data_IF_646372121230
#
_entry.id   IF_646372121230
#
_cell.length_a   1.000
_cell.length_b   1.000
_cell.length_c   1.000
_cell.angle_alpha   90.00
_cell.angle_beta   90.00
_cell.angle_gamma   90.00
#
_symmetry.space_group_name_H-M   'P 1'
#
loop_
_entity.id
_entity.type
_entity.pdbx_description
1 polymer ?
#
# COMPACT_ATOMS: atom_id res chain seq x y z
N UNK A 1 22.20 2.26 31.64
CA UNK A 1 20.64 3.46 31.17
C UNK A 1 21.14 4.61 31.54
N UNK A 2 21.68 5.55 30.13
CA UNK A 2 21.93 6.43 30.22
C UNK A 2 20.91 7.59 29.56
N UNK A 3 20.64 8.34 29.70
CA UNK A 3 19.85 9.69 29.50
C UNK A 3 20.65 10.41 28.67
N UNK A 4 20.00 11.80 28.33
CA UNK A 4 21.12 12.70 27.34
C UNK A 4 21.23 13.53 28.90
N UNK A 5 22.45 14.51 28.86
CA UNK A 5 22.57 15.36 29.56
C UNK A 5 21.81 16.71 29.80
N UNK A 6 20.97 16.27 31.13
CA UNK A 6 19.95 17.49 31.02
C UNK A 6 18.43 17.01 30.21
N UNK A 7 18.38 15.97 29.47
CA UNK A 7 17.14 15.57 29.03
C UNK A 7 15.89 14.97 29.92
N UNK A 8 16.53 15.20 31.06
CA UNK A 8 15.23 14.61 32.30
C UNK A 8 15.16 15.48 33.45
N UNK A 9 14.13 16.28 33.36
CA UNK A 9 13.64 16.77 35.17
C UNK A 9 12.90 15.24 35.99
N UNK A 10 14.50 15.44 37.04
CA UNK A 10 13.90 14.39 38.07
C UNK A 10 12.74 14.75 39.10
N UNK A 11 12.61 15.96 39.24
CA UNK A 11 11.34 16.47 39.75
C UNK A 11 9.84 15.62 39.22
N UNK A 12 9.91 15.53 37.68
CA UNK A 12 8.59 14.66 37.58
C UNK A 12 8.26 13.40 36.81
N UNK A 13 9.72 12.71 38.15
CA UNK A 13 9.43 10.84 37.99
C UNK A 13 9.35 10.63 38.94
N UNK A 14 8.24 9.57 39.04
CA UNK A 14 7.69 8.73 40.09
C UNK A 14 7.45 7.19 39.97
N UNK A 15 7.83 6.60 41.03
CA UNK A 15 8.37 4.74 41.17
C UNK A 15 6.78 4.78 40.99
N UNK A 16 7.43 3.37 39.41
CA UNK A 16 6.63 3.01 38.72
C UNK A 16 6.13 3.84 37.43
N UNK A 17 7.44 4.73 37.09
CA UNK A 17 7.12 5.28 35.81
C UNK A 17 7.82 4.56 34.39
N UNK A 18 7.21 4.26 33.20
CA UNK A 18 7.63 3.37 32.26
C UNK A 18 8.60 4.21 31.77
N UNK A 19 9.55 3.11 31.26
CA UNK A 19 10.37 3.91 30.42
C UNK A 19 11.17 2.81 29.65
N UNK A 20 10.89 3.68 28.25
CA UNK A 20 11.27 2.61 26.84
C UNK A 20 12.89 3.02 26.66
N UNK A 21 12.79 1.74 26.12
CA UNK A 21 14.05 1.71 25.43
C UNK A 21 14.60 2.39 24.25
N UNK A 22 15.27 3.55 23.94
CA UNK A 22 14.84 3.98 22.42
C UNK A 22 16.26 3.86 21.18
N UNK A 23 17.36 3.23 22.49
CA UNK A 23 18.47 2.83 21.76
C UNK A 23 19.10 1.87 22.96
N UNK A 24 20.01 0.92 22.07
CA UNK A 24 20.68 0.08 22.78
C UNK A 24 22.11 -0.33 22.57
N UNK A 25 22.68 0.29 22.99
CA UNK A 25 24.31 0.12 21.62
C UNK A 25 24.72 -1.19 21.90
N UNK A 26 24.61 -2.15 23.03
CA UNK A 26 24.63 -3.41 23.18
C UNK A 26 23.89 -4.50 21.91
N UNK A 27 22.53 -4.44 22.02
CA UNK A 27 21.85 -4.52 20.87
C UNK A 27 22.60 -4.63 19.52
N UNK A 28 22.71 -3.07 19.49
CA UNK A 28 22.82 -3.01 18.18
C UNK A 28 24.37 -2.88 17.86
N UNK A 29 25.65 -3.25 18.49
CA UNK A 29 26.59 -4.11 18.21
C UNK A 29 26.47 -5.57 17.86
N UNK A 30 25.47 -6.28 18.96
CA UNK A 30 24.99 -7.48 18.65
C UNK A 30 24.49 -8.05 17.09
N UNK A 31 23.54 -7.17 17.08
CA UNK A 31 23.36 -7.29 15.65
C UNK A 31 24.10 -6.58 14.58
N UNK A 32 25.38 -5.72 14.86
CA UNK A 32 25.88 -5.27 13.48
C UNK A 32 27.01 -6.41 14.09
N UNK A 33 26.97 -7.43 14.75
CA UNK A 33 28.36 -8.68 14.52
C UNK A 33 27.08 -9.28 13.55
N UNK A 34 25.59 -9.36 13.40
CA UNK A 34 24.95 -10.69 12.51
C UNK A 34 25.42 -10.34 10.77
N UNK A 35 26.16 -9.25 11.06
CA UNK A 35 26.08 -8.80 9.39
C UNK A 35 27.02 -7.69 9.00
N UNK A 36 27.98 -7.61 10.05
CA UNK A 36 29.43 -6.67 9.67
C UNK A 36 30.82 -7.68 9.91
N UNK A 37 31.80 -7.61 8.98
CA UNK A 37 32.96 -8.63 8.84
C UNK A 37 32.43 -9.79 8.00
N UNK A 38 33.22 -10.25 7.55
CA UNK A 38 33.65 -11.77 6.41
C UNK A 38 33.58 -12.89 7.28
N UNK A 39 32.81 -12.60 8.42
CA UNK A 39 32.59 -14.31 9.05
C UNK A 39 31.05 -14.55 8.51
N UNK A 40 31.12 -15.40 7.62
CA UNK A 40 30.26 -16.94 7.30
C UNK A 40 29.31 -17.00 8.42
N UNK A 41 27.96 -16.77 8.59
CA UNK A 41 27.15 -17.12 9.44
C UNK A 41 26.40 -18.39 8.80
N UNK A 42 26.33 -18.89 7.54
CA UNK A 42 25.18 -19.60 7.02
C UNK A 42 26.07 -20.35 5.89
N UNK A 43 26.90 -21.52 5.97
CA UNK A 43 27.31 -22.29 5.15
C UNK A 43 26.03 -23.12 4.19
N UNK A 44 26.16 -22.97 2.84
CA UNK A 44 25.23 -24.12 2.06
C UNK A 44 25.86 -25.04 2.07
N UNK A 45 25.24 -26.32 1.88
CA UNK A 45 25.36 -27.79 1.90
C UNK A 45 26.10 -28.30 0.56
N UNK A 46 27.56 -28.96 0.57
CA UNK A 46 27.56 -29.17 -0.72
C UNK A 46 27.78 -30.98 -0.61
N UNK A 47 26.95 -31.50 -1.29
CA UNK A 47 27.78 -33.19 -2.06
C UNK A 47 28.92 -33.44 -2.57
N UNK A 48 29.72 -34.40 -2.46
CA UNK A 48 30.87 -34.54 -3.17
C UNK A 48 30.73 -35.90 -3.72
N UNK A 49 31.26 -36.34 -4.85
CA UNK A 49 31.26 -37.77 -5.51
C UNK A 49 32.96 -37.45 -5.70
N UNK A 50 33.35 -38.65 -5.02
CA UNK A 50 35.22 -38.55 -5.70
C UNK A 50 35.13 -39.92 -6.45
N UNK A 51 36.15 -40.35 -7.69
CA UNK A 51 36.19 -41.04 -8.51
C UNK A 51 38.13 -41.29 -8.34
N UNK A 52 38.54 -42.53 -7.74
CA UNK A 52 40.14 -42.73 -7.17
C UNK A 52 40.19 -43.95 -7.69
N UNK A 53 40.73 -44.15 -9.12
CA UNK A 53 41.75 -45.00 -9.52
C UNK A 53 42.75 -45.22 -9.96
N UNK A 54 43.88 -46.57 -9.43
CA UNK A 54 44.98 -46.33 -9.74
C UNK A 54 45.01 -46.52 -11.67
N UNK A 55 46.18 -45.43 -11.53
CA UNK A 55 46.45 -44.81 -12.98
C UNK A 55 45.21 -43.77 -14.19
N UNK A 56 44.67 -43.00 -12.92
CA UNK A 56 43.57 -42.09 -13.59
C UNK A 56 43.72 -41.16 -12.51
N UNK A 57 43.44 -40.12 -12.98
CA UNK A 57 43.62 -38.66 -12.03
C UNK A 57 42.35 -38.86 -11.31
N UNK A 58 42.43 -38.14 -9.79
CA UNK A 58 41.36 -37.67 -8.72
C UNK A 58 40.71 -37.08 -9.17
N UNK A 59 39.12 -37.40 -9.64
CA UNK A 59 37.92 -36.46 -9.98
C UNK A 59 36.92 -36.41 -8.62
N UNK A 60 37.01 -35.06 -8.35
CA UNK A 60 35.88 -34.58 -7.18
C UNK A 60 34.51 -33.38 -8.47
N UNK A 61 33.71 -34.32 -7.96
CA UNK A 61 32.41 -33.65 -8.62
C UNK A 61 31.39 -33.08 -7.24
N UNK A 62 31.28 -31.42 -6.88
CA UNK A 62 30.42 -31.23 -6.16
C UNK A 62 29.09 -30.53 -6.33
N UNK A 63 27.91 -30.92 -5.87
CA UNK A 63 26.38 -30.34 -6.09
C UNK A 63 26.06 -29.76 -4.57
N UNK A 64 25.87 -28.47 -5.11
CA UNK A 64 24.48 -27.63 -4.32
C UNK A 64 23.03 -28.36 -4.16
N UNK A 65 22.61 -27.56 -3.27
CA UNK A 65 21.27 -28.29 -2.93
C UNK A 65 20.25 -27.76 -4.17
N UNK A 66 20.51 -26.68 -5.19
CA UNK A 66 19.36 -26.28 -5.92
C UNK A 66 19.65 -26.87 -7.34
N UNK A 67 20.76 -27.81 -7.13
CA UNK A 67 21.41 -28.71 -8.43
C UNK A 67 22.40 -28.41 -8.90
N UNK A 68 23.11 -27.04 -8.77
CA UNK A 68 24.17 -26.51 -9.56
C UNK A 68 25.32 -27.52 -8.96
N UNK A 69 26.23 -27.82 -10.29
CA UNK A 69 27.30 -28.49 -9.99
C UNK A 69 28.62 -28.14 -10.68
N UNK A 70 30.34 -28.73 -10.25
CA UNK A 70 30.89 -28.27 -10.79
C UNK A 70 32.06 -29.34 -10.61
N UNK A 71 32.71 -29.66 -11.44
CA UNK A 71 34.05 -31.17 -11.69
C UNK A 71 35.19 -30.42 -11.44
N UNK A 72 35.92 -31.07 -10.52
CA UNK A 72 37.14 -31.03 -10.46
C UNK A 72 38.51 -32.04 -10.78
N UNK A 73 39.08 -31.80 -11.45
CA UNK A 73 40.50 -33.41 -11.93
C UNK A 73 41.90 -33.22 -11.01
N UNK A 74 42.58 -34.03 -10.46
CA UNK A 74 43.72 -33.70 -9.75
C UNK A 74 45.12 -33.65 -11.30
N UNK A 75 46.10 -32.27 -11.52
CA UNK A 75 47.00 -32.75 -12.30
C UNK A 75 47.53 -34.12 -12.49
N UNK A 76 47.80 -34.55 -11.75
CA UNK A 76 48.44 -36.00 -11.34
C UNK A 76 47.81 -37.71 -11.36
N UNK A 77 48.29 -38.47 -11.81
CA UNK A 77 47.72 -39.86 -11.50
C UNK A 77 47.96 -40.27 -9.94
N UNK A 78 47.15 -41.30 -10.05
CA UNK A 78 46.89 -41.79 -8.56
C UNK A 78 47.69 -43.18 -8.68
N UNK A 79 48.64 -43.42 -7.86
CA UNK A 79 49.50 -44.31 -8.08
C UNK A 79 49.09 -45.24 -6.86
N UNK A 80 49.89 -46.82 -6.90
CA UNK A 80 49.19 -48.19 -6.59
C UNK A 80 49.75 -47.82 -5.12
N UNK A 81 48.96 -48.15 -3.50
CA UNK A 81 49.59 -47.41 -2.31
C UNK A 81 50.44 -48.88 -1.68
N UNK A 82 51.92 -48.17 -1.44
CA UNK A 82 52.40 -49.27 -0.71
C UNK A 82 52.47 -48.97 0.63
N UNK A 83 51.74 -47.95 1.26
CA UNK A 83 51.12 -48.24 2.47
C UNK A 83 50.23 -47.15 2.98
N UNK A 84 49.02 -47.20 3.75
CA UNK A 84 47.71 -46.47 3.78
C UNK A 84 46.93 -45.90 2.59
N UNK A 85 46.23 -47.15 2.04
CA UNK A 85 45.55 -46.73 0.91
C UNK A 85 44.40 -45.56 0.81
N UNK A 86 44.15 -45.14 -0.47
CA UNK A 86 42.93 -43.76 0.30
C UNK A 86 41.91 -44.64 0.77
N UNK A 87 40.97 -43.91 1.44
CA UNK A 87 39.67 -44.58 1.89
C UNK A 87 38.88 -43.13 2.13
N UNK A 88 37.30 -43.85 1.66
CA UNK A 88 36.51 -42.45 1.93
C UNK A 88 36.78 -42.10 3.42
N UNK A 89 36.84 -42.07 4.47
CA UNK A 89 37.15 -41.34 5.81
C UNK A 89 38.05 -40.27 5.74
N UNK A 90 39.54 -40.76 4.93
CA UNK A 90 40.51 -39.86 4.71
C UNK A 90 40.04 -38.38 3.35
N UNK A 91 39.39 -38.99 2.59
CA UNK A 91 38.85 -38.17 1.61
C UNK A 91 37.70 -37.23 2.35
N UNK A 92 36.86 -37.39 2.79
CA UNK A 92 35.67 -36.83 3.97
C UNK A 92 37.11 -35.98 4.85
N UNK A 93 37.49 -36.08 5.63
CA UNK A 93 38.29 -35.49 6.05
C UNK A 93 39.33 -34.35 5.66
N UNK A 94 39.92 -34.27 4.73
CA UNK A 94 40.58 -34.04 3.90
C UNK A 94 39.96 -32.78 3.01
N UNK A 95 38.74 -33.19 2.09
CA UNK A 95 38.11 -32.56 1.23
C UNK A 95 37.08 -31.96 2.26
N UNK A 96 36.93 -32.26 3.29
CA UNK A 96 35.82 -31.45 3.98
C UNK A 96 35.92 -30.09 4.68
N UNK A 97 37.34 -30.40 4.89
CA UNK A 97 38.64 -28.52 5.12
C UNK A 97 37.85 -27.61 4.70
N UNK A 98 36.94 -27.42 4.63
CA UNK A 98 36.10 -26.09 4.39
C UNK A 98 35.86 -24.70 5.05
N UNK A 99 36.59 -24.58 6.16
CA UNK A 99 36.58 -23.49 7.37
C UNK A 99 36.74 -22.10 6.15
N UNK A 100 35.86 -21.41 6.67
CA UNK A 100 36.49 -19.80 5.72
C UNK A 100 35.70 -19.79 4.30
N UNK A 101 35.21 -21.01 3.82
CA UNK A 101 34.17 -21.05 2.77
C UNK A 101 32.87 -20.93 3.16
N UNK A 102 32.05 -20.19 2.28
CA UNK A 102 29.92 -20.67 2.59
C UNK A 102 29.96 -21.99 2.02
N UNK A 103 30.95 -22.97 1.90
CA UNK A 103 30.61 -24.39 1.76
C UNK A 103 31.09 -24.83 3.08
N UNK A 104 29.65 -26.20 2.98
CA UNK A 104 29.97 -27.35 3.94
C UNK A 104 29.92 -28.62 3.99
N UNK A 105 30.37 -29.14 4.10
CA UNK A 105 30.47 -31.02 3.65
C UNK A 105 28.92 -31.59 4.34
N UNK A 106 27.74 -31.74 3.47
CA UNK A 106 26.90 -32.88 3.98
C UNK A 106 27.02 -33.98 3.52
N UNK A 107 27.52 -34.55 2.67
CA UNK A 107 27.82 -36.04 2.07
C UNK A 107 29.00 -36.16 1.41
N UNK A 108 29.65 -36.89 1.76
CA UNK A 108 30.62 -37.27 0.42
C UNK A 108 30.35 -38.97 -0.10
N UNK A 109 30.69 -39.23 -1.45
CA UNK A 109 30.89 -40.95 -1.82
C UNK A 109 31.88 -40.76 -2.69
N UNK A 110 32.29 -41.95 -2.18
CA UNK A 110 33.78 -42.12 -2.91
C UNK A 110 33.80 -43.72 -3.84
N UNK A 111 34.25 -43.49 -5.21
CA UNK A 111 34.30 -44.66 -5.71
C UNK A 111 35.85 -45.14 -5.86
N UNK A 112 36.46 -45.86 -5.18
CA UNK A 112 37.42 -46.57 -4.72
C UNK A 112 38.53 -47.37 -5.52
N UNK A 113 39.09 -47.75 -6.44
CA UNK A 113 38.79 -49.01 -7.24
C UNK A 113 41.16 -49.39 -7.29
N UNK A 114 41.60 -50.25 -7.03
CA UNK A 114 42.81 -50.50 -7.17
C UNK A 114 43.57 -50.00 -5.92
N UNK A 115 43.40 -49.67 -4.77
CA UNK A 115 43.88 -49.36 -3.93
C UNK A 115 45.09 -48.32 -3.79
N UNK A 116 44.11 -47.11 -4.39
CA UNK A 116 45.39 -45.51 -5.16
C UNK A 116 45.49 -45.14 -3.85
N UNK A 117 46.79 -44.49 -4.00
CA UNK A 117 47.06 -43.21 -3.02
C UNK A 117 47.34 -42.10 -3.55
N UNK A 118 47.09 -41.16 -3.03
CA UNK A 118 46.76 -39.52 -3.59
C UNK A 118 47.69 -38.82 -2.40
N UNK A 119 48.63 -37.62 -2.92
CA UNK A 119 49.26 -37.05 -1.57
C UNK A 119 48.34 -36.13 -1.33
N UNK A 120 48.32 -35.51 0.02
CA UNK A 120 47.15 -34.94 0.84
C UNK A 120 47.59 -33.67 0.32
N UNK A 121 48.78 -33.30 -0.57
CA UNK A 121 49.03 -31.66 -1.50
C UNK A 121 47.95 -31.81 -2.64
N UNK A 122 47.92 -33.14 -3.07
CA UNK A 122 47.40 -32.70 -4.13
C UNK A 122 45.74 -32.91 -3.85
N UNK A 123 45.29 -33.71 -2.81
CA UNK A 123 43.62 -33.43 -2.28
C UNK A 123 43.34 -31.90 -1.91
N UNK A 124 44.72 -30.71 -1.44
CA UNK A 124 44.71 -30.03 -0.83
C UNK A 124 44.67 -28.49 -2.32
N UNK A 125 45.26 -29.08 -3.42
CA UNK A 125 45.18 -28.05 -4.03
C UNK A 125 43.59 -28.39 -4.99
N UNK A 126 43.26 -29.57 -5.20
CA UNK A 126 41.98 -30.00 -5.97
C UNK A 126 40.49 -29.40 -4.63
N UNK A 127 41.07 -29.59 -3.21
CA UNK A 127 39.97 -28.94 -2.58
C UNK A 127 39.64 -27.19 -2.93
N UNK A 128 40.97 -26.72 -3.20
CA UNK A 128 41.10 -25.21 -3.42
C UNK A 128 40.03 -24.92 -5.13
N UNK A 129 40.56 -25.65 -5.94
CA UNK A 129 40.09 -25.68 -7.02
C UNK A 129 38.41 -25.25 -7.01
N UNK A 130 37.91 -26.78 -5.78
CA UNK A 130 36.91 -27.52 -6.19
C UNK A 130 35.94 -25.82 -5.26
N UNK A 131 36.55 -25.34 -4.51
CA UNK A 131 36.12 -23.85 -3.47
C UNK A 131 35.88 -23.05 -4.32
N UNK A 132 37.16 -22.42 -5.59
CA UNK A 132 36.75 -21.28 -6.57
C UNK A 132 36.15 -21.56 -7.93
N UNK A 133 35.83 -23.02 -8.29
CA UNK A 133 34.61 -23.17 -8.98
C UNK A 133 33.16 -23.19 -8.31
N UNK A 134 33.17 -23.28 -6.94
CA UNK A 134 32.00 -23.51 -6.45
C UNK A 134 31.77 -22.01 -6.43
N UNK A 135 32.56 -21.14 -5.71
CA UNK A 135 32.75 -19.81 -5.70
C UNK A 135 31.72 -19.33 -6.73
N UNK A 136 32.63 -19.39 -7.81
CA UNK A 136 32.07 -18.66 -9.31
C UNK A 136 30.45 -18.88 -9.70
N UNK A 137 29.76 -20.67 -9.72
CA UNK A 137 29.08 -20.96 -9.91
C UNK A 137 27.47 -20.50 -9.14
N UNK A 138 28.16 -19.90 -7.73
CA UNK A 138 27.17 -19.16 -7.06
C UNK A 138 26.80 -17.27 -6.93
N UNK A 139 28.42 -16.95 -7.43
CA UNK A 139 28.72 -15.40 -7.75
C UNK A 139 27.99 -15.56 -9.14
N UNK A 140 27.84 -16.42 -9.85
CA UNK A 140 26.84 -16.60 -11.22
C UNK A 140 25.16 -15.96 -11.37
N UNK A 141 25.40 -14.55 -11.30
CA UNK A 141 23.66 -14.10 -11.19
C UNK A 141 23.18 -14.45 -12.35
N UNK A 142 21.79 -15.31 -11.29
CA UNK A 142 21.17 -16.15 -11.88
C UNK A 142 20.33 -15.62 -13.61
N UNK A 143 20.64 -15.76 -14.64
CA UNK A 143 19.61 -15.50 -15.97
C UNK A 143 18.20 -15.28 -15.66
N UNK A 144 17.61 -14.12 -15.37
CA UNK A 144 16.08 -13.73 -15.17
C UNK A 144 15.64 -13.84 -16.82
N UNK A 145 15.42 -14.84 -17.44
CA UNK A 145 14.90 -14.90 -19.03
C UNK A 145 13.32 -14.64 -18.44
N UNK A 146 12.78 -13.19 -19.11
CA UNK A 146 11.45 -12.92 -18.71
C UNK A 146 11.18 -13.68 -20.08
N UNK A 147 10.15 -14.89 -19.88
CA UNK A 147 9.51 -15.50 -21.25
C UNK A 147 8.91 -15.28 -21.99
N UNK A 148 8.29 -14.24 -21.66
CA UNK A 148 7.40 -13.47 -22.22
C UNK A 148 7.51 -12.06 -22.92
N UNK A 149 7.35 -11.24 -23.78
CA UNK A 149 7.04 -9.80 -23.79
C UNK A 149 6.67 -8.88 -23.02
N UNK A 150 6.75 -8.43 -22.33
CA UNK A 150 6.23 -7.50 -21.08
C UNK A 150 4.83 -6.79 -21.45
N UNK A 151 5.09 -6.15 -23.00
CA UNK A 151 4.26 -5.62 -23.50
C UNK A 151 3.18 -6.06 -24.37
N UNK A 152 3.53 -7.37 -24.71
CA UNK A 152 2.44 -8.22 -25.59
C UNK A 152 1.65 -8.67 -23.98
N UNK A 153 1.82 -9.17 -22.81
CA UNK A 153 1.37 -9.62 -21.83
C UNK A 153 0.67 -8.03 -20.88
N UNK A 154 0.70 -7.24 -21.17
CA UNK A 154 0.04 -5.80 -20.90
C UNK A 154 -0.89 -5.69 -22.08
N UNK A 155 -0.99 -5.65 -22.75
CA UNK A 155 -1.98 -5.53 -24.55
C UNK A 155 -2.62 -6.77 -24.08
N UNK A 156 -2.44 -8.14 -23.74
CA UNK A 156 -3.25 -8.69 -23.84
C UNK A 156 -4.10 -9.01 -22.47
N UNK A 157 -3.97 -8.04 -21.33
CA UNK A 157 -4.38 -7.83 -20.02
C UNK A 157 -5.41 -6.63 -20.12
N UNK A 158 -5.05 -5.63 -21.08
CA UNK A 158 -5.76 -4.67 -21.39
C UNK A 158 -6.59 -4.80 -22.62
N UNK A 159 -7.20 -6.05 -23.35
CA UNK A 159 -8.11 -6.38 -24.02
C UNK A 159 -9.39 -6.15 -23.06
N UNK A 160 -9.86 -5.31 -23.68
CA UNK A 160 -11.62 -4.71 -22.97
C UNK A 160 -12.20 -6.23 -23.16
N UNK A 161 -12.77 -6.80 -21.65
CA UNK A 161 -13.68 -7.52 -21.71
C UNK A 161 -14.95 -7.33 -22.36
N UNK A 162 -15.65 -7.66 -23.31
CA UNK A 162 -16.57 -7.55 -23.95
C UNK A 162 -17.87 -7.25 -22.74
N UNK A 163 -18.17 -5.96 -22.81
CA UNK A 163 -19.34 -5.74 -21.68
C UNK A 163 -20.51 -6.52 -22.29
N UNK A 164 -21.16 -6.78 -21.18
CA UNK A 164 -22.25 -7.68 -20.96
C UNK A 164 -23.29 -7.43 -21.76
N UNK A 165 -23.55 -6.18 -22.20
CA UNK A 165 -24.40 -5.32 -22.77
C UNK A 165 -24.70 -4.68 -23.29
N UNK A 166 -23.96 -5.10 -24.98
CA UNK A 166 -23.54 -3.95 -26.12
C UNK A 166 -24.69 -2.99 -26.58
N UNK A 167 -26.47 -3.45 -26.29
CA UNK A 167 -27.29 -3.34 -27.02
C UNK A 167 -27.99 -1.73 -26.28
N UNK A 168 -27.47 -1.40 -25.27
CA UNK A 168 -27.91 0.11 -24.28
C UNK A 168 -26.59 1.04 -24.61
N UNK A 169 -25.33 0.80 -25.48
CA UNK A 169 -24.45 1.56 -25.48
C UNK A 169 -24.60 2.69 -26.43
N UNK A 170 -25.43 2.29 -27.74
CA UNK A 170 -25.57 3.35 -28.81
C UNK A 170 -26.50 3.86 -29.05
N UNK A 171 -27.54 3.44 -28.58
CA UNK A 171 -28.91 4.37 -28.43
C UNK A 171 -28.97 5.23 -27.60
N UNK A 172 -27.97 5.63 -26.15
CA UNK A 172 -28.20 6.66 -25.67
C UNK A 172 -26.77 7.44 -25.08
N UNK A 173 -25.90 7.72 -26.14
CA UNK A 173 -25.01 9.07 -26.27
C UNK A 173 -25.77 10.56 -26.27
N UNK A 174 -27.27 10.12 -25.93
CA UNK A 174 -27.58 11.75 -25.33
C UNK A 174 -26.30 11.82 -24.06
N UNK A 175 -25.94 13.06 -24.16
CA UNK A 175 -25.11 13.76 -23.16
C UNK A 175 -25.34 13.72 -21.57
N UNK A 176 -25.56 12.51 -20.76
CA UNK A 176 -26.26 12.63 -19.77
C UNK A 176 -25.21 13.31 -18.90
N UNK A 177 -25.73 14.48 -18.08
CA UNK A 177 -24.70 15.40 -17.30
C UNK A 177 -24.29 14.31 -15.84
N UNK A 178 -22.99 14.05 -15.80
CA UNK A 178 -22.68 13.47 -14.60
C UNK A 178 -23.54 13.93 -13.17
N UNK A 179 -23.27 12.68 -12.46
CA UNK A 179 -24.00 12.72 -11.16
C UNK A 179 -22.89 12.90 -10.05
N UNK A 180 -23.26 14.50 -9.80
CA UNK A 180 -22.28 14.98 -8.89
C UNK A 180 -22.66 14.25 -7.41
N UNK A 181 -21.88 13.63 -6.50
CA UNK A 181 -21.95 12.95 -5.21
C UNK A 181 -21.38 13.99 -4.51
N UNK A 182 -22.25 14.45 -3.27
CA UNK A 182 -21.74 15.48 -2.11
C UNK A 182 -21.59 14.12 -0.91
N UNK A 183 -20.06 13.90 0.02
CA UNK A 183 -19.92 13.80 0.97
C UNK A 183 -19.63 14.57 2.07
N UNK A 184 -20.61 14.46 3.28
CA UNK A 184 -20.77 15.16 4.08
C UNK A 184 -20.49 14.78 5.30
N UNK A 185 -19.80 14.92 6.39
CA UNK A 185 -19.63 15.09 7.62
C UNK A 185 -19.89 15.33 8.77
N UNK A 186 -21.32 16.03 8.73
CA UNK A 186 -22.22 16.12 10.16
C UNK A 186 -23.30 16.06 9.35
N UNK A 187 -24.33 16.16 10.44
CA UNK A 187 -26.12 16.25 10.19
C UNK A 187 -26.46 17.71 9.57
N UNK A 188 -25.86 18.64 9.83
CA UNK A 188 -25.92 19.87 9.57
C UNK A 188 -25.50 20.12 7.71
N UNK A 189 -24.39 19.36 7.61
CA UNK A 189 -24.08 19.17 6.00
C UNK A 189 -25.00 18.48 5.36
N UNK A 190 -25.03 17.30 5.66
CA UNK A 190 -26.76 16.77 5.13
C UNK A 190 -27.65 17.24 4.96
N UNK A 191 -28.02 17.90 5.89
CA UNK A 191 -29.35 18.93 5.63
C UNK A 191 -29.44 19.90 5.06
N UNK A 192 -28.00 20.95 4.85
CA UNK A 192 -27.80 21.68 3.84
C UNK A 192 -27.95 20.98 2.62
N UNK A 193 -27.35 19.93 2.29
CA UNK A 193 -27.10 19.44 0.97
C UNK A 193 -28.30 19.02 0.45
N UNK A 194 -29.26 18.60 1.26
CA UNK A 194 -30.36 17.96 0.89
C UNK A 194 -31.48 18.99 0.53
N UNK A 195 -31.31 19.93 1.57
CA UNK A 195 -32.36 21.23 1.17
C UNK A 195 -31.85 22.09 0.27
N UNK A 196 -30.54 22.14 -0.37
CA UNK A 196 -29.72 22.36 -1.68
C UNK A 196 -30.34 21.81 -3.16
N UNK A 197 -31.31 20.18 -2.85
CA UNK A 197 -31.81 19.97 -3.69
C UNK A 197 -30.88 18.56 -4.22
N UNK A 198 -29.59 18.11 -3.91
CA UNK A 198 -28.49 17.32 -3.79
C UNK A 198 -29.73 15.81 -3.57
N UNK A 199 -29.41 15.31 -3.70
CA UNK A 199 -30.14 13.33 -3.51
C UNK A 199 -28.93 12.13 -4.04
N UNK A 200 -27.69 12.80 -4.08
CA UNK A 200 -26.76 11.58 -4.16
C UNK A 200 -25.38 11.78 -3.19
N UNK A 201 -25.88 11.12 -1.69
CA UNK A 201 -25.22 11.39 -0.62
C UNK A 201 -24.27 10.38 0.12
N UNK A 202 -23.21 11.12 0.61
CA UNK A 202 -22.25 10.11 1.42
C UNK A 202 -22.21 10.44 2.88
N UNK A 203 -22.39 10.19 3.86
CA UNK A 203 -22.09 9.92 4.98
C UNK A 203 -20.61 9.66 5.42
N UNK A 204 -19.55 10.43 5.99
CA UNK A 204 -18.09 9.81 6.98
C UNK A 204 -18.54 10.74 8.24
N UNK A 205 -19.50 9.85 8.96
CA UNK A 205 -19.33 11.04 10.62
C UNK A 205 -18.40 10.12 12.03
N UNK A 206 -17.85 10.57 12.29
CA UNK A 206 -17.36 10.07 13.23
C UNK A 206 -18.35 9.13 14.40
N UNK A 207 -19.80 10.01 14.86
CA UNK A 207 -20.17 9.16 15.22
C UNK A 207 -20.93 7.89 15.08
N UNK A 208 -21.38 7.01 15.29
CA UNK A 208 -21.78 6.27 14.42
C UNK A 208 -22.84 5.75 14.71
N UNK A 209 -23.59 6.51 15.94
CA UNK A 209 -24.86 6.88 16.25
C UNK A 209 -26.14 7.22 15.35
N UNK A 210 -25.17 8.74 14.87
CA UNK A 210 -26.21 9.68 14.09
C UNK A 210 -26.05 9.29 12.84
N UNK A 211 -25.72 8.02 12.57
CA UNK A 211 -25.80 7.52 11.02
C UNK A 211 -27.60 6.97 10.98
N UNK A 212 -28.05 6.49 11.81
CA UNK A 212 -29.37 6.25 12.02
C UNK A 212 -30.55 7.52 11.79
N UNK A 213 -29.83 8.53 11.86
CA UNK A 213 -30.30 9.69 11.97
C UNK A 213 -30.68 10.62 10.57
N UNK A 214 -29.30 10.01 10.11
CA UNK A 214 -28.71 10.36 8.85
C UNK A 214 -29.79 9.69 7.42
N UNK A 215 -29.53 8.52 8.11
CA UNK A 215 -30.45 7.75 7.04
C UNK A 215 -32.19 8.17 7.08
N UNK A 216 -32.26 8.22 7.91
CA UNK A 216 -34.32 8.62 8.11
C UNK A 216 -34.27 10.00 7.46
N UNK A 217 -32.79 11.07 7.63
CA UNK A 217 -33.10 12.14 6.87
C UNK A 217 -32.91 12.21 5.69
N UNK A 218 -32.19 11.37 5.00
CA UNK A 218 -32.52 11.79 3.77
C UNK A 218 -33.50 10.95 2.61
N UNK A 219 -34.02 9.63 4.18
CA UNK A 219 -34.92 8.84 2.76
C UNK A 219 -36.51 9.95 3.27
N UNK A 220 -36.64 10.58 4.44
CA UNK A 220 -37.44 11.27 4.14
C UNK A 220 -37.96 12.28 2.92
N UNK A 221 -36.60 12.98 2.32
CA UNK A 221 -36.12 13.49 1.78
C UNK A 221 -36.34 12.99 -0.34
N UNK A 222 -36.28 12.10 0.01
CA UNK A 222 -36.28 10.86 -1.00
C UNK A 222 -34.94 11.25 -1.74
N UNK A 223 -33.68 11.47 -1.00
CA UNK A 223 -32.41 11.37 -1.09
C UNK A 223 -31.91 10.02 -0.93
N UNK A 224 -31.15 9.29 -1.53
CA UNK A 224 -30.08 8.48 -1.79
C UNK A 224 -28.63 8.87 -0.82
N UNK A 225 -28.67 8.29 0.36
CA UNK A 225 -27.27 8.06 1.33
C UNK A 225 -26.53 6.74 1.49
N UNK A 226 -25.40 6.93 0.86
CA UNK A 226 -24.57 5.90 1.40
C UNK A 226 -23.62 6.45 2.43
N UNK A 227 -23.35 5.11 3.19
CA UNK A 227 -22.39 5.39 4.88
C UNK A 227 -20.44 4.85 4.04
N UNK A 228 -19.62 6.01 4.52
CA UNK A 228 -18.13 4.89 4.28
C UNK A 228 -17.68 4.25 5.47
N UNK A 229 -17.70 3.41 5.02
CA UNK A 229 -16.60 2.58 6.13
C UNK A 229 -14.83 3.37 6.46
N UNK A 230 -14.64 3.00 7.69
CA UNK A 230 -13.44 3.02 8.09
C UNK A 230 -12.14 3.06 6.93
N UNK A 231 -10.98 3.89 6.88
CA UNK A 231 -10.05 3.43 5.71
C UNK A 231 -9.31 1.89 6.06
N UNK A 232 -8.52 1.82 7.50
CA UNK A 232 -8.13 0.94 8.08
C UNK A 232 -9.02 -0.39 8.66
N UNK A 233 -9.07 -1.16 8.27
CA UNK A 233 -9.89 -2.48 8.88
C UNK A 233 -8.72 -3.45 9.20
N UNK A 234 -8.97 -3.49 11.08
CA UNK A 234 -7.99 -4.72 11.68
C UNK A 234 -8.95 -5.97 11.63
N UNK A 235 -8.53 -7.39 11.89
CA UNK A 235 -8.56 -8.15 12.22
C UNK A 235 -9.58 -8.02 13.51
N UNK A 236 -10.91 -8.60 13.45
CA UNK A 236 -11.90 -8.77 14.67
C UNK A 236 -12.90 -6.88 14.83
N UNK A 237 -12.29 -6.71 13.75
CA UNK A 237 -13.30 -4.97 13.44
C UNK A 237 -14.06 -5.08 12.89
N UNK A 238 -14.84 -6.56 12.61
CA UNK A 238 -15.49 -6.39 11.75
C UNK A 238 -17.49 -5.77 11.96
N UNK A 239 -17.66 -5.80 13.58
CA UNK A 239 -18.32 -5.44 14.01
C UNK A 239 -18.83 -3.66 13.77
N UNK A 240 -18.00 -2.99 13.03
CA UNK A 240 -18.21 -1.69 12.76
C UNK A 240 -18.60 -1.88 11.54
N UNK A 241 -18.85 -2.64 10.73
CA UNK A 241 -19.42 -2.99 9.42
C UNK A 241 -20.62 -3.50 9.45
N UNK A 242 -20.97 -4.55 10.43
CA UNK A 242 -22.38 -4.57 10.84
C UNK A 242 -22.81 -3.78 11.36
N UNK A 243 -22.29 -2.90 12.22
CA UNK A 243 -22.89 -1.48 12.66
C UNK A 243 -23.30 -0.53 11.63
N UNK A 244 -22.35 -0.67 10.48
CA UNK A 244 -23.09 0.44 9.32
C UNK A 244 -23.89 -0.03 8.81
N UNK A 245 -23.98 -1.84 8.82
CA UNK A 245 -25.10 -2.51 7.86
C UNK A 245 -26.43 -2.45 8.52
N UNK A 246 -26.70 -2.27 9.72
CA UNK A 246 -28.24 -2.17 11.25
C UNK A 246 -28.60 -1.22 10.25
N UNK A 247 -28.01 0.09 9.94
CA UNK A 247 -28.78 1.37 9.72
C UNK A 247 -29.31 1.23 8.05
N UNK A 248 -29.40 0.19 7.64
CA UNK A 248 -29.72 -0.21 6.29
C UNK A 248 -29.96 1.08 5.75
N UNK A 249 -28.69 1.47 5.08
CA UNK A 249 -28.32 2.43 3.62
C UNK A 249 -28.73 2.28 2.77
N UNK A 250 -28.80 2.73 1.28
CA UNK A 250 -29.00 2.87 0.25
C UNK A 250 -27.94 2.39 -0.23
N UNK A 251 -26.61 2.48 -0.06
CA UNK A 251 -25.02 1.62 -0.32
C UNK A 251 -23.86 1.88 0.73
N UNK A 252 -23.11 1.61 0.01
CA UNK A 252 -21.80 1.75 1.04
C UNK A 252 -20.32 1.94 0.02
N UNK A 253 -19.70 3.49 0.70
CA UNK A 253 -18.53 3.53 0.18
C UNK A 253 -17.59 2.69 0.81
N UNK A 254 -16.94 1.91 0.09
CA UNK A 254 -15.90 1.19 0.72
C UNK A 254 -14.74 1.57 0.48
N UNK A 255 -13.85 1.53 1.20
CA UNK A 255 -12.59 2.02 2.02
C UNK A 255 -11.41 1.06 1.78
N UNK A 256 -11.75 -0.26 1.38
CA UNK A 256 -11.10 -1.57 1.15
C UNK A 256 -11.21 -2.31 0.89
N UNK A 257 -11.04 -3.37 0.27
CA UNK A 257 -11.19 -4.58 0.14
C UNK A 257 -12.15 -5.22 1.06
N UNK A 258 -11.61 -5.28 2.22
CA UNK A 258 -12.72 -5.88 3.08
C UNK A 258 -13.91 -6.00 3.24
N UNK A 259 -14.12 -4.37 3.07
CA UNK A 259 -15.84 -4.04 3.06
C UNK A 259 -16.57 -4.42 1.86
N UNK A 260 -15.72 -4.09 0.88
CA UNK A 260 -16.41 -4.56 -0.47
C UNK A 260 -16.65 -6.17 -0.50
N UNK A 261 -16.06 -6.92 -0.11
CA UNK A 261 -16.57 -8.27 0.21
C UNK A 261 -18.07 -8.66 1.13
N UNK A 262 -17.24 -7.79 2.10
CA UNK A 262 -18.30 -7.29 3.98
C UNK A 262 -20.11 -7.03 3.52
N UNK A 263 -19.95 -6.46 2.82
CA UNK A 263 -21.05 -5.44 1.86
C UNK A 263 -22.15 -6.04 0.62
N UNK A 264 -20.98 -6.59 0.09
CA UNK A 264 -21.58 -7.43 -1.32
C UNK A 264 -22.09 -8.66 -1.11
N UNK A 265 -21.72 -9.19 -0.37
CA UNK A 265 -21.92 -10.54 -0.10
C UNK A 265 -23.14 -10.40 0.94
N UNK A 266 -23.52 -9.09 1.56
CA UNK A 266 -25.07 -9.34 2.12
C UNK A 266 -25.96 -8.84 0.85
N UNK A 267 -25.73 -7.98 -0.50
CA UNK A 267 -26.68 -7.71 -1.33
C UNK A 267 -26.48 -6.31 -0.99
N UNK A 268 -26.26 -5.61 -0.42
CA UNK A 268 -25.73 -4.20 -0.68
C UNK A 268 -24.70 -3.30 -1.24
N UNK A 269 -25.42 -2.63 -2.05
CA UNK A 269 -24.63 -1.70 -2.93
C UNK A 269 -23.45 -1.51 -2.78
N UNK A 270 -22.29 -1.20 -3.54
CA UNK A 270 -20.73 -0.71 -3.25
C UNK A 270 -20.20 -0.01 -3.96
N UNK A 271 -19.44 1.07 -3.75
CA UNK A 271 -18.88 1.85 -4.47
C UNK A 271 -17.48 2.06 -3.98
N UNK A 272 -16.69 2.20 -4.98
CA UNK A 272 -15.23 2.07 -4.05
C UNK A 272 -14.38 3.27 -4.33
N UNK A 273 -13.98 4.11 -2.55
CA UNK A 273 -13.36 4.98 -2.75
C UNK A 273 -12.02 5.44 -3.45
N UNK A 274 -11.06 6.31 -3.28
CA UNK A 274 -10.02 6.65 -3.80
C UNK A 274 -8.96 5.93 -2.91
N UNK A 275 -9.26 5.45 -1.78
CA UNK A 275 -8.22 4.98 -1.25
C UNK A 275 -8.07 3.30 -1.67
N UNK A 276 -8.67 3.21 -2.54
CA UNK A 276 -8.21 2.03 -3.10
C UNK A 276 -7.08 1.98 -4.25
N UNK A 277 -6.56 3.29 -4.22
CA UNK A 277 -5.04 3.38 -5.18
C UNK A 277 -5.21 3.42 -6.44
N UNK A 278 -6.08 3.12 -7.26
CA UNK A 278 -6.45 3.02 -8.35
C UNK A 278 -5.93 3.98 -9.19
N UNK A 279 -5.11 3.54 -9.89
CA UNK A 279 -4.52 4.95 -10.69
C UNK A 279 -3.84 4.17 -12.23
N UNK A 280 -4.59 3.15 -12.33
CA UNK A 280 -4.50 2.25 -13.88
C UNK A 280 -5.53 1.00 -14.05
N UNK A 281 -5.81 1.67 -15.57
CA UNK A 281 -7.01 0.53 -16.17
C UNK A 281 -7.06 -0.51 -15.56
N UNK A 282 -6.17 -1.55 -15.33
CA UNK A 282 -6.21 -2.87 -15.17
C UNK A 282 -6.62 -3.11 -13.58
N UNK A 283 -6.19 -2.19 -12.65
CA UNK A 283 -6.73 -2.00 -11.33
C UNK A 283 -8.18 -1.57 -11.51
N UNK A 284 -8.92 -0.31 -11.90
CA UNK A 284 -9.98 -0.14 -12.56
C UNK A 284 -10.87 -1.04 -13.05
N UNK A 285 -10.39 -2.41 -13.99
CA UNK A 285 -11.06 -3.11 -14.43
C UNK A 285 -11.28 -4.20 -13.51
N UNK A 286 -10.18 -4.17 -12.87
CA UNK A 286 -10.64 -5.46 -11.65
C UNK A 286 -11.35 -4.91 -10.86
N UNK A 287 -11.50 -4.18 -10.06
CA UNK A 287 -12.07 -3.83 -9.19
C UNK A 287 -13.68 -3.70 -9.62
N UNK A 288 -14.02 -2.87 -10.49
CA UNK A 288 -15.35 -2.48 -11.25
C UNK A 288 -15.83 -4.51 -11.36
N UNK A 289 -14.80 -5.45 -11.95
CA UNK A 289 -15.17 -6.86 -12.07
C UNK A 289 -15.91 -7.46 -11.08
N UNK A 290 -14.83 -7.03 -9.84
CA UNK A 290 -15.17 -7.46 -8.28
C UNK A 290 -17.35 -7.01 -8.15
N UNK A 291 -17.72 -6.05 -9.06
CA UNK A 291 -19.24 -5.90 -8.63
C UNK A 291 -18.98 -4.49 -7.95
N UNK A 292 -18.75 -3.45 -7.72
CA UNK A 292 -19.08 -1.75 -7.84
C UNK A 292 -19.44 -1.31 -8.44
N UNK A 293 -20.48 -0.45 -8.37
CA UNK A 293 -21.30 0.56 -8.74
C UNK A 293 -20.50 1.12 -9.60
N UNK A 294 -19.93 2.08 -8.78
CA UNK A 294 -18.83 2.91 -9.29
C UNK A 294 -17.42 2.86 -8.33
N UNK A 295 -16.32 3.52 -9.16
CA UNK A 295 -15.23 3.45 -8.43
C UNK A 295 -14.38 5.29 -8.56
N UNK A 296 -14.24 5.33 -7.16
CA UNK A 296 -13.48 5.95 -7.81
C UNK A 296 -11.80 6.32 -7.62
N UNK A 297 -11.35 7.15 -8.43
CA UNK A 297 -9.84 7.19 -9.12
C UNK A 297 -8.69 7.89 -7.56
N UNK A 298 -7.60 7.55 -7.93
CA UNK A 298 -6.77 8.09 -7.05
C UNK A 298 -6.33 9.31 -6.75
N UNK A 299 -5.93 9.77 -6.08
CA UNK A 299 -5.51 11.29 -5.51
C UNK A 299 -4.04 11.25 -6.40
N UNK A 300 -3.50 10.09 -6.26
CA UNK A 300 -1.95 9.55 -6.69
C UNK A 300 -1.73 10.43 -8.57
N UNK A 301 -3.06 10.05 -9.05
CA UNK A 301 -2.91 10.47 -10.30
C UNK A 301 -2.81 12.28 -10.44
N UNK A 302 -1.45 12.52 -11.13
CA UNK A 302 -2.17 13.59 -11.96
C UNK A 302 -3.47 14.13 -13.11
N UNK A 303 -3.41 15.34 -13.41
CA UNK A 303 -4.62 15.64 -14.50
C UNK A 303 -4.36 14.76 -15.93
N UNK A 304 -2.96 14.54 -16.60
CA UNK A 304 -2.55 13.67 -17.39
C UNK A 304 -2.68 12.11 -17.38
N UNK A 305 -2.41 12.01 -16.12
CA UNK A 305 -2.45 10.45 -15.98
C UNK A 305 -4.09 10.05 -15.68
N UNK A 306 -4.29 11.21 -15.74
CA UNK A 306 -6.22 10.86 -14.72
C UNK A 306 -7.02 10.48 -16.30
N UNK A 307 -6.34 11.74 -17.17
CA UNK A 307 -7.00 11.57 -18.58
C UNK A 307 -6.87 10.33 -19.08
N UNK A 308 -5.34 10.11 -19.60
CA UNK A 308 -5.23 8.55 -19.55
C UNK A 308 -5.79 7.27 -18.95
N UNK A 309 -5.73 7.33 -17.87
CA UNK A 309 -6.94 6.54 -17.15
C UNK A 309 -8.73 6.43 -18.04
N UNK A 310 -9.18 7.45 -18.12
CA UNK A 310 -10.11 8.03 -18.45
C UNK A 310 -10.45 7.02 -19.57
N UNK A 311 -9.38 7.53 -20.72
CA UNK A 311 -9.92 6.86 -21.91
C UNK A 311 -9.35 5.85 -22.12
N UNK A 312 -8.48 4.92 -21.18
CA UNK A 312 -8.41 3.47 -21.04
C UNK A 312 -9.50 2.65 -20.61
N UNK A 313 -10.45 3.13 -20.28
CA UNK A 313 -11.57 1.76 -19.47
C UNK A 313 -12.65 2.59 -19.73
N UNK A 314 -13.89 2.09 -19.21
CA UNK A 314 -15.08 2.17 -18.82
C UNK A 314 -15.57 3.69 -17.94
N UNK A 315 -15.45 4.79 -18.66
CA UNK A 315 -15.65 6.17 -17.66
C UNK A 315 -17.16 6.08 -17.00
N UNK A 316 -17.91 5.70 -17.74
CA UNK A 316 -19.07 5.92 -17.26
C UNK A 316 -19.48 5.25 -15.60
N UNK A 317 -18.44 4.50 -14.87
CA UNK A 317 -18.40 4.21 -14.03
C UNK A 317 -17.37 4.42 -12.81
N UNK A 318 -16.46 5.64 -13.57
CA UNK A 318 -15.47 6.41 -12.60
C UNK A 318 -15.99 7.38 -12.10
N UNK A 319 -15.88 7.65 -10.73
CA UNK A 319 -15.48 8.71 -9.89
C UNK A 319 -14.56 9.65 -9.99
N UNK A 320 -14.87 11.05 -10.01
CA UNK A 320 -13.53 12.13 -9.67
C UNK A 320 -13.79 12.88 -8.85
N UNK A 321 -13.28 12.56 -7.67
CA UNK A 321 -13.14 13.49 -6.81
C UNK A 321 -12.76 15.06 -6.65
N UNK A 322 -13.44 16.21 -7.21
CA UNK A 322 -13.29 17.77 -7.93
C UNK A 322 -12.92 18.81 -6.76
N UNK A 323 -13.55 18.38 -5.41
CA UNK A 323 -13.56 19.37 -4.47
C UNK A 323 -13.02 18.45 -2.83
N UNK A 324 -11.98 18.46 -2.34
CA UNK A 324 -11.57 17.95 -1.49
C UNK A 324 -9.76 18.45 -0.49
N UNK A 325 -10.64 18.27 1.34
CA UNK A 325 -9.29 18.74 1.58
C UNK A 325 -8.45 17.61 1.80
N UNK A 326 -7.48 17.30 1.07
CA UNK A 326 -6.28 15.81 1.40
C UNK A 326 -6.55 15.76 3.30
N UNK A 327 -5.91 14.07 3.26
CA UNK A 327 -5.78 13.84 4.12
C UNK A 327 -4.68 13.31 4.16
N UNK A 328 -3.63 14.36 5.49
CA UNK A 328 -2.29 14.12 5.77
C UNK A 328 -2.05 13.36 6.21
N UNK A 329 -2.23 12.61 7.61
CA UNK A 329 -2.07 11.63 8.30
C UNK A 329 -2.80 10.97 9.01
N UNK A 330 -3.16 9.59 8.61
CA UNK A 330 -3.92 8.48 9.69
C UNK A 330 -3.08 7.88 10.59
N UNK A 331 -3.68 8.31 11.72
CA UNK A 331 -2.79 7.58 12.91
C UNK A 331 -3.54 6.77 14.01
N UNK A 332 -3.03 5.56 14.38
CA UNK A 332 -3.91 4.66 15.42
C UNK A 332 -3.84 5.48 16.80
N UNK A 333 -3.07 6.37 17.11
CA UNK A 333 -3.11 6.89 18.17
C UNK A 333 -3.82 7.91 18.43
N UNK A 334 -4.93 8.03 19.52
CA UNK A 334 -5.72 8.52 19.72
C UNK A 334 -5.83 9.63 20.04
N UNK A 335 -5.08 10.91 19.72
CA UNK A 335 -5.03 12.70 20.37
C UNK A 335 -5.72 12.93 21.30
N UNK A 336 -7.09 12.48 20.91
CA UNK A 336 -8.27 12.72 21.53
C UNK A 336 -8.26 12.45 23.05
N UNK A 337 -8.12 11.18 22.81
CA UNK A 337 -8.17 10.31 23.90
C UNK A 337 -6.53 10.94 24.85
N UNK A 338 -5.26 10.96 23.95
CA UNK A 338 -4.80 11.28 24.84
C UNK A 338 -4.49 12.63 25.56
N UNK A 339 -4.84 13.74 24.82
CA UNK A 339 -4.63 14.95 25.54
C UNK A 339 -6.29 15.85 25.94
N UNK A 340 -7.36 15.11 25.92
CA UNK A 340 -8.67 15.29 26.01
C UNK A 340 -9.67 14.26 27.06
N UNK A 341 -8.52 13.45 27.44
CA UNK A 341 -9.82 12.40 28.62
C UNK A 341 -8.86 12.48 29.31
N UNK A 342 -8.94 11.76 30.36
CA UNK A 342 -8.44 10.80 31.51
C UNK A 342 -8.72 9.56 31.24
N UNK A 343 -9.19 9.14 30.25
CA UNK A 343 -9.25 7.66 29.72
C UNK A 343 -7.82 7.16 29.27
N UNK A 344 -7.37 5.75 29.10
CA UNK A 344 -6.03 5.49 28.70
C UNK A 344 -6.41 4.87 26.95
N UNK A 345 -7.45 4.56 27.18
CA UNK A 345 -8.02 3.67 25.66
C UNK A 345 -9.64 4.01 25.47
N UNK A 346 -9.99 3.52 24.04
CA UNK A 346 -10.92 3.44 23.43
C UNK A 346 -12.38 3.13 24.05
N UNK A 347 -11.87 2.20 24.52
CA UNK A 347 -12.99 1.44 25.63
C UNK A 347 -13.43 2.66 27.11
N UNK A 348 -12.44 3.30 28.00
CA UNK A 348 -12.76 4.10 29.27
C UNK A 348 -12.31 5.86 28.06
N UNK A 349 -12.33 6.08 27.36
CA UNK A 349 -11.77 7.89 27.13
C UNK A 349 -12.91 8.45 27.41
N UNK A 350 -14.55 7.92 27.43
CA UNK A 350 -15.55 8.73 27.66
C UNK A 350 -16.08 9.78 25.97
N UNK A 351 -15.16 9.33 24.58
CA UNK A 351 -15.37 9.86 23.45
C UNK A 351 -15.32 11.55 23.52
N UNK A 352 -14.40 12.11 24.07
CA UNK A 352 -14.16 13.46 23.69
C UNK A 352 -13.86 13.58 22.28
N UNK A 353 -13.98 13.38 21.41
CA UNK A 353 -14.56 13.34 19.75
C UNK A 353 -15.58 13.79 19.41
N UNK A 354 -16.38 13.19 20.20
CA UNK A 354 -18.05 13.85 19.54
C UNK A 354 -18.65 15.46 20.30
N UNK A 355 -17.77 15.55 21.19
CA UNK A 355 -18.01 17.22 21.96
C UNK A 355 -17.03 18.27 21.22
N UNK A 356 -15.74 17.83 20.95
CA UNK A 356 -14.83 18.77 20.77
C UNK A 356 -14.35 18.78 18.89
N UNK A 357 -14.15 19.95 18.56
CA UNK A 357 -13.52 20.52 17.73
C UNK A 357 -12.03 20.61 17.69
N UNK A 358 -11.23 19.63 16.99
CA UNK A 358 -10.03 19.83 17.47
C UNK A 358 -9.11 20.34 16.35
N UNK A 359 -7.77 20.98 16.44
CA UNK A 359 -7.00 21.44 15.27
C UNK A 359 -5.99 21.59 15.71
N UNK A 360 -5.11 21.10 14.82
CA UNK A 360 -3.51 20.99 15.13
C UNK A 360 -3.13 22.20 14.34
N UNK A 361 -2.03 23.15 14.77
CA UNK A 361 -1.44 24.13 14.27
C UNK A 361 0.08 23.77 14.27
N UNK A 362 0.48 24.04 12.90
CA UNK A 362 1.94 23.35 12.24
C UNK A 362 2.77 24.92 12.77
N UNK A 363 4.19 24.47 12.23
CA UNK A 363 5.24 25.86 12.51
C UNK A 363 4.71 27.01 12.19
N UNK A 364 3.88 27.45 10.55
CA UNK A 364 4.15 28.43 10.14
C UNK A 364 2.39 29.10 10.57
N UNK A 365 1.80 28.47 11.66
CA UNK A 365 0.39 28.41 11.93
C UNK A 365 -0.91 28.22 11.27
N UNK A 366 -0.73 27.72 10.44
CA UNK A 366 -1.99 26.89 9.77
C UNK A 366 -2.41 25.83 10.51
N UNK A 367 -3.83 25.91 10.77
CA UNK A 367 -4.93 25.25 11.59
C UNK A 367 -5.54 23.57 10.63
N UNK A 368 -5.17 22.76 11.40
CA UNK A 368 -5.38 21.43 10.38
C UNK A 368 -6.56 20.67 11.23
N UNK A 369 -7.71 20.03 10.82
CA UNK A 369 -8.43 19.67 11.45
C UNK A 369 -8.18 17.97 11.87
N UNK A 370 -8.09 17.60 13.07
CA UNK A 370 -8.04 16.37 13.21
C UNK A 370 -9.30 15.85 13.05
N UNK A 371 -9.96 14.69 13.11
CA UNK A 371 -10.61 13.90 13.14
C UNK A 371 -11.09 12.65 13.68
N UNK A 372 -11.96 11.93 14.17
CA UNK A 372 -11.77 10.51 14.47
C UNK A 372 -12.78 9.91 13.86
N UNK A 373 -12.32 8.82 13.21
CA UNK A 373 -13.25 7.58 12.78
C UNK A 373 -13.99 7.12 13.89
N UNK A 374 -14.95 5.95 13.33
CA UNK A 374 -15.84 5.22 14.34
C UNK A 374 -15.14 4.13 15.10
N UNK A 375 -13.92 3.73 14.03
CA UNK A 375 -12.77 2.83 14.85
C UNK A 375 -11.59 3.53 15.92
N UNK A 376 -11.83 4.81 16.11
CA UNK A 376 -11.20 5.23 16.89
C UNK A 376 -9.74 5.73 16.52
N UNK A 377 -9.79 6.26 15.18
CA UNK A 377 -8.12 6.50 13.99
C UNK A 377 -8.75 7.90 13.87
N UNK A 378 -7.60 8.41 14.44
CA UNK A 378 -7.24 9.75 13.79
C UNK A 378 -6.61 10.03 12.77
N UNK A 379 -7.57 11.21 11.87
CA UNK A 379 -6.71 11.79 10.33
C UNK A 379 -6.85 13.38 10.52
N UNK A 380 -5.76 13.71 9.94
CA UNK A 380 -5.02 15.12 10.29
C UNK A 380 -5.32 15.59 8.44
N UNK A 381 -6.46 16.14 8.36
CA UNK A 381 -6.59 16.96 6.93
C UNK A 381 -5.82 18.47 7.02
N UNK A 382 -5.58 18.37 5.31
CA UNK A 382 -4.91 19.79 5.50
C UNK A 382 -5.49 20.68 5.29
N UNK A 383 -4.97 22.10 5.44
CA UNK A 383 -6.27 23.03 6.79
C UNK A 383 -6.78 23.34 4.95
N UNK A 384 -6.21 23.53 3.19
CA UNK A 384 -6.13 24.04 2.72
C UNK A 384 -7.03 23.21 1.42
N UNK A 385 -8.16 23.46 1.20
CA UNK A 385 -8.85 22.19 0.20
C UNK A 385 -8.43 22.69 -1.13
N UNK A 386 -8.34 21.34 -1.51
CA UNK A 386 -8.38 21.31 -3.47
C UNK A 386 -9.45 21.51 -3.58
N UNK A 387 -9.14 21.71 -5.54
CA UNK A 387 -10.38 21.90 -6.38
C UNK A 387 -9.74 21.58 -7.56
N UNK A 388 -10.35 20.32 -8.39
CA UNK A 388 -10.11 20.08 -9.59
C UNK A 388 -11.09 20.57 -10.45
N UNK A 389 -11.65 21.89 -10.67
CA UNK A 389 -12.82 22.80 -11.23
C UNK A 389 -11.90 22.87 -12.28
N UNK A 390 -10.92 23.31 -12.65
CA UNK A 390 -10.89 23.67 -14.32
C UNK A 390 -10.63 22.24 -15.06
N UNK A 391 -10.53 21.58 -14.54
CA UNK A 391 -10.20 19.76 -15.35
C UNK A 391 -11.76 18.95 -15.42
N UNK A 392 -12.87 19.62 -14.86
CA UNK A 392 -14.27 19.43 -14.92
C UNK A 392 -14.90 18.63 -16.23
N UNK A 393 -14.61 20.06 -17.07
CA UNK A 393 -14.96 20.24 -18.42
C UNK A 393 -14.17 19.19 -19.18
N UNK A 394 -13.34 18.55 -19.34
CA UNK A 394 -12.38 18.11 -20.05
C UNK A 394 -12.94 16.10 -19.53
N UNK A 395 -13.13 16.36 -18.22
CA UNK A 395 -13.42 14.89 -17.70
C UNK A 395 -14.75 14.53 -17.97
N UNK A 396 -15.56 15.71 -17.97
CA UNK A 396 -17.07 15.43 -18.06
C UNK A 396 -16.97 14.82 -20.30
N UNK A 397 -16.76 15.76 -20.81
CA UNK A 397 -16.11 15.22 -22.18
C UNK A 397 -15.50 14.08 -22.57
N UNK A 398 -14.71 13.69 -21.65
CA UNK A 398 -14.25 12.21 -21.75
C UNK A 398 -15.13 10.90 -21.40
N UNK A 399 -16.18 11.30 -21.02
CA UNK A 399 -16.99 10.11 -20.65
C UNK A 399 -17.30 10.01 -18.93
N UNK A 400 -16.74 10.47 -18.22
CA UNK A 400 -16.80 10.71 -16.59
C UNK A 400 -18.29 10.65 -16.20
N UNK A 401 -18.91 9.53 -16.01
CA UNK A 401 -20.31 9.52 -15.34
C UNK A 401 -20.24 9.60 -13.30
N UNK A 402 -19.17 10.41 -13.02
CA UNK A 402 -19.60 10.56 -11.93
C UNK A 402 -18.73 11.74 -11.08
N UNK A 403 -18.67 12.48 -10.53
CA UNK A 403 -18.19 13.27 -9.40
C UNK A 403 -18.40 13.56 -8.07
N UNK A 404 -17.44 13.78 -7.36
CA UNK A 404 -17.32 14.14 -6.20
C UNK A 404 -17.33 15.13 -5.34
N UNK A 405 -17.62 15.88 -4.75
CA UNK A 405 -17.02 17.31 -3.57
C UNK A 405 -17.17 16.48 -2.16
N UNK A 406 -16.12 16.75 -1.51
CA UNK A 406 -16.08 15.97 0.48
C UNK A 406 -15.86 17.46 0.63
N UNK A 407 -17.09 17.26 1.62
CA UNK A 407 -16.86 18.51 2.51
C UNK A 407 -15.68 18.43 4.08
N UNK A 408 -15.78 18.77 4.82
CA UNK A 408 -14.76 18.95 5.93
C UNK A 408 -15.69 19.91 6.88
N UNK A 409 -15.37 20.82 7.37
CA UNK A 409 -15.32 21.50 8.44
C UNK A 409 -16.87 23.12 7.83
N UNK A 410 -17.05 22.94 6.70
CA UNK A 410 -18.17 24.06 5.95
C UNK A 410 -19.53 23.90 7.20
N UNK A 411 -19.54 24.77 7.16
CA UNK A 411 -20.95 25.28 7.93
C UNK A 411 -22.33 25.16 6.84
N UNK A 412 -23.66 25.13 7.11
CA UNK A 412 -24.33 24.93 6.03
C UNK A 412 -24.62 26.20 5.04
N UNK A 413 -23.85 26.92 5.29
CA UNK A 413 -24.12 28.63 4.36
C UNK A 413 -22.77 28.09 3.38
N UNK A 414 -21.52 27.39 3.65
CA UNK A 414 -20.40 27.24 3.04
C UNK A 414 -20.43 26.20 1.86
N UNK A 415 -21.72 25.27 3.09
CA UNK A 415 -21.99 24.35 2.07
C UNK A 415 -22.68 24.45 0.71
N UNK A 416 -23.53 25.33 1.29
CA UNK A 416 -24.88 25.33 0.24
C UNK A 416 -23.85 26.38 -0.87
N UNK A 417 -23.18 26.78 -0.37
CA UNK A 417 -22.29 27.76 -1.66
C UNK A 417 -21.46 27.12 -2.44
N UNK A 418 -20.67 25.60 -2.10
CA UNK A 418 -19.62 25.09 -2.56
C UNK A 418 -20.34 23.98 -3.68
N UNK A 419 -21.71 23.72 -3.19
CA UNK A 419 -22.60 22.88 -3.84
C UNK A 419 -23.22 23.62 -5.37
N UNK A 420 -23.16 25.07 -5.13
CA UNK A 420 -23.90 25.85 -6.02
C UNK A 420 -22.87 26.34 -7.17
N UNK A 421 -21.61 26.10 -6.50
CA UNK A 421 -20.90 26.85 -7.35
C UNK A 421 -20.37 25.69 -8.32
N UNK A 422 -20.51 24.14 -7.73
CA UNK A 422 -19.60 23.07 -8.61
C UNK A 422 -21.41 22.73 -9.87
N UNK A 423 -22.83 22.98 -9.21
CA UNK A 423 -23.93 22.80 -9.79
C UNK A 423 -23.99 23.64 -11.18
N UNK A 424 -23.48 25.26 -11.02
CA UNK A 424 -23.05 26.09 -11.66
C UNK A 424 -21.95 25.82 -12.98
N UNK A 425 -21.11 25.21 -12.61
CA UNK A 425 -20.32 24.59 -13.25
C UNK A 425 -20.54 23.42 -14.52
N UNK A 426 -20.83 22.52 -13.78
CA UNK A 426 -21.58 21.06 -14.56
C UNK A 426 -22.31 21.80 -15.42
N UNK A 427 -23.37 23.05 -14.96
CA UNK A 427 -24.65 23.59 -15.49
C UNK A 427 -23.68 24.11 -16.72
N UNK A 428 -22.17 24.58 -16.66
CA UNK A 428 -22.07 25.61 -18.20
C UNK A 428 -22.24 26.80 -17.78
N UNK A 429 -22.84 27.36 -16.56
CA UNK A 429 -23.05 28.66 -16.61
C UNK A 429 -21.34 29.93 -16.20
N UNK A 430 -20.93 28.65 -15.32
CA UNK A 430 -19.33 29.38 -14.94
C UNK A 430 -18.21 28.44 -15.63
N UNK A 431 -16.71 28.72 -15.62
CA UNK A 431 -16.01 28.31 -16.16
C UNK A 431 -15.49 27.92 -14.96
N UNK A 432 -14.59 26.36 -14.80
CA UNK A 432 -13.39 26.13 -14.09
C UNK A 432 -12.64 27.18 -13.22
N UNK A 433 -12.20 28.32 -14.15
CA UNK A 433 -11.39 29.13 -13.26
C UNK A 433 -12.20 29.96 -12.50
N UNK A 434 -13.07 30.40 -12.67
CA UNK A 434 -14.28 30.77 -12.37
C UNK A 434 -14.60 30.55 -10.97
N UNK A 435 -15.16 29.01 -10.54
CA UNK A 435 -14.85 28.59 -9.69
C UNK A 435 -14.04 28.37 -8.89
N UNK A 436 -12.92 28.18 -9.36
CA UNK A 436 -11.60 28.18 -8.33
C UNK A 436 -11.40 29.08 -7.89
N UNK A 437 -11.81 30.62 -8.28
CA UNK A 437 -11.05 32.08 -8.31
C UNK A 437 -12.38 32.16 -7.08
N UNK A 438 -13.59 32.11 -7.27
CA UNK A 438 -14.50 32.16 -6.21
C UNK A 438 -14.39 31.67 -5.00
N UNK A 439 -14.03 30.11 -4.92
CA UNK A 439 -13.95 29.27 -4.13
C UNK A 439 -12.39 29.94 -2.95
N UNK A 440 -11.79 30.50 -3.86
CA UNK A 440 -10.43 30.81 -3.51
C UNK A 440 -10.60 32.14 -2.42
N UNK A 441 -11.34 33.05 -3.34
CA UNK A 441 -12.01 34.37 -2.66
C UNK A 441 -12.65 34.07 -1.02
N UNK A 442 -13.59 32.45 -1.03
CA UNK A 442 -14.21 32.72 0.00
C UNK A 442 -14.09 31.82 1.07
N UNK A 443 -12.80 31.26 1.12
CA UNK A 443 -12.47 30.47 1.86
C UNK A 443 -10.84 31.50 2.77
N UNK A 444 -10.69 31.48 3.83
CA UNK A 444 -10.01 32.58 4.59
C UNK A 444 -8.59 31.99 4.24
N UNK A 445 -8.16 30.66 3.71
CA UNK A 445 -6.87 30.36 3.48
C UNK A 445 -7.06 29.95 2.64
N UNK A 446 -7.84 29.69 1.35
CA UNK A 446 -8.20 29.77 0.01
C UNK A 446 -8.28 28.24 -0.39
N UNK A 447 -8.20 28.12 -1.50
CA UNK A 447 -8.42 26.89 -2.03
C UNK A 447 -7.13 26.59 -3.32
N UNK A 448 -6.54 25.40 -3.22
CA UNK A 448 -5.13 24.83 -4.40
C UNK A 448 -5.91 24.07 -5.62
N UNK A 449 -5.04 23.53 -6.58
CA UNK A 449 -5.13 22.86 -7.91
C UNK A 449 -4.89 21.39 -7.18
N UNK A 450 -4.08 21.01 -6.69
CA UNK A 450 -3.32 19.97 -6.03
C UNK A 450 -2.87 18.98 -6.75
N UNK A 451 -3.00 18.01 -7.20
CA UNK A 451 -2.28 17.59 -8.34
C UNK A 451 -3.31 17.71 -9.66
N UNK A 452 -4.41 18.36 -9.85
CA UNK A 452 -4.56 18.71 -11.36
C UNK A 452 -4.14 19.37 -11.42
N UNK A 453 -2.98 20.31 -11.44
CA UNK A 453 -2.57 21.59 -11.49
C UNK A 453 -2.59 21.45 -13.17
N UNK A 454 -2.54 22.38 -14.54
CA UNK A 454 -2.11 22.44 -15.49
C UNK A 454 -0.30 22.66 -15.40
N UNK A 455 0.05 21.56 -15.88
CA UNK A 455 1.43 21.57 -16.35
C UNK A 455 2.18 21.86 -15.35
N UNK A 456 2.55 20.76 -13.94
CA UNK A 456 3.62 20.82 -13.76
C UNK A 456 5.06 20.70 -14.56
N UNK A 457 6.05 21.91 -15.02
CA UNK A 457 7.05 21.84 -15.30
C UNK A 457 7.99 20.60 -14.32
N UNK A 458 8.82 19.84 -15.35
CA UNK A 458 8.83 18.23 -14.08
C UNK A 458 10.47 19.03 -13.65
N UNK A 459 10.77 19.96 -14.37
CA UNK A 459 12.19 20.36 -13.50
C UNK A 459 11.91 21.64 -12.59
N UNK A 460 10.44 21.99 -12.32
CA UNK A 460 10.08 22.89 -10.84
C UNK A 460 10.64 22.52 -9.63
N UNK A 461 10.71 21.09 -9.48
CA UNK A 461 11.66 20.69 -8.35
C UNK A 461 13.08 20.07 -8.44
N UNK A 462 13.68 21.19 -8.51
CA UNK A 462 15.49 21.60 -8.17
C UNK A 462 15.51 22.31 -7.20
#
# INVERSE_FOLDING_TARGET
MAFGTGAIDLTRLTIGSEVWKTDDPQLTRTLRKTFAGDRLRRQQPIDLLVTAAVGQPLLVEARLADGRCCQVAADTLAQPATRHPLDEATLCEQLGRLGGTPFALRKLTAEIVGNPMVPFSVLGTVRKRLVTELEQLVEAVPRRTVAVDPIAVVRQLQKPVPSANPRQDEASHHQQLPTLHVLVRSLDQLQAAVTAGERDLIADFADIRQYREAVGLARQQAARLQLATPRIQKPGELGVFAALGRHEPDGVLVRNFSGLEYFRSRGIPVAGDFSFNVTNSLAAEFFLSQGLERLAVSYDCNREQLLQLVASCNASQLEVVIHQHMPMFHMEHCVFCSVLSPGTNKNNCGRPCDDHTVHLRDRIGVEHLLTADVGCRNTLFNAVAQSGAEAVGQLVASGIGHLRIELLEESAAETGRVIASYRDLLAGRVTGREVWAGLRAANRVGVTRGTLEERRNPLAII
#
